data_IF_414959036488
#
_entry.id   IF_414959036488
#
_cell.length_a   1.000
_cell.length_b   1.000
_cell.length_c   1.000
_cell.angle_alpha   90.00
_cell.angle_beta   90.00
_cell.angle_gamma   90.00
#
_symmetry.space_group_name_H-M   'P 1'
#
loop_
_entity.id
_entity.type
_entity.pdbx_description
1 polymer ?
#
# COMPACT_ATOMS: atom_id res chain seq x y z
N UNK A 1 6.20 -4.56 -9.33
CA UNK A 1 5.93 -6.00 -9.84
C UNK A 1 5.34 -5.28 -10.75
N UNK A 2 4.16 -4.82 -11.29
CA UNK A 2 3.59 -4.32 -12.35
C UNK A 2 4.19 -3.79 -13.63
N UNK A 3 5.08 -2.55 -12.69
CA UNK A 3 5.84 -2.15 -13.84
C UNK A 3 7.29 -2.87 -14.73
N UNK A 4 8.13 -3.55 -13.61
CA UNK A 4 9.02 -4.03 -13.66
C UNK A 4 9.38 -5.66 -14.68
N UNK A 5 8.44 -6.37 -13.73
CA UNK A 5 7.67 -7.74 -14.24
C UNK A 5 6.88 -7.85 -14.85
N UNK A 6 6.26 -7.18 -15.83
CA UNK A 6 4.82 -6.98 -16.32
C UNK A 6 4.22 -8.04 -15.38
N UNK A 7 3.86 -8.07 -14.47
CA UNK A 7 2.67 -8.80 -13.62
C UNK A 7 1.49 -7.96 -13.50
N UNK A 8 0.41 -8.36 -13.40
CA UNK A 8 -0.96 -7.83 -13.84
C UNK A 8 -1.54 -7.77 -12.02
N UNK A 9 -1.55 -6.46 -11.84
CA UNK A 9 -1.98 -5.56 -10.28
C UNK A 9 -3.44 -5.18 -10.44
N UNK A 10 -4.19 -5.35 -9.93
CA UNK A 10 -5.33 -4.41 -9.71
C UNK A 10 -5.06 -3.97 -8.23
N UNK A 11 -5.23 -2.51 -8.15
CA UNK A 11 -4.65 -2.01 -6.71
C UNK A 11 -6.16 -0.90 -6.57
N UNK A 12 -7.12 -1.49 -5.65
CA UNK A 12 -7.90 -0.52 -5.09
C UNK A 12 -7.72 0.41 -4.30
N UNK A 13 -7.48 1.61 -4.36
CA UNK A 13 -7.24 2.66 -3.27
C UNK A 13 -8.24 3.69 -3.09
N UNK A 14 -8.95 3.67 -2.04
CA UNK A 14 -10.12 4.34 -1.49
C UNK A 14 -9.97 5.45 -0.70
N UNK A 15 -8.68 5.61 -0.40
CA UNK A 15 -8.27 7.16 0.33
C UNK A 15 -7.84 8.22 0.09
N UNK A 16 -7.21 7.79 -1.38
CA UNK A 16 -6.35 9.22 -2.55
C UNK A 16 -7.03 9.05 -3.95
N UNK A 17 -7.54 10.20 -3.56
CA UNK A 17 -8.05 10.29 -5.25
C UNK A 17 -6.74 10.66 -6.65
N UNK A 18 -7.31 10.29 -7.85
CA UNK A 18 -7.11 9.92 -8.45
C UNK A 18 -5.47 10.66 -9.07
N UNK A 19 -5.32 11.93 -8.73
CA UNK A 19 -4.13 12.53 -9.27
C UNK A 19 -3.18 12.29 -8.47
N UNK A 20 -3.31 11.63 -7.22
CA UNK A 20 -2.44 11.76 -6.11
C UNK A 20 -1.60 10.15 -6.39
N UNK A 21 -2.15 9.55 -6.55
CA UNK A 21 -1.86 7.83 -6.50
C UNK A 21 -0.80 8.04 -7.70
N UNK A 22 -1.09 8.22 -8.56
CA UNK A 22 -0.57 8.47 -9.79
C UNK A 22 0.87 9.17 -9.91
N UNK A 23 0.47 10.27 -8.83
CA UNK A 23 1.79 11.70 -9.03
C UNK A 23 2.88 10.58 -8.15
N UNK A 24 2.44 10.43 -6.98
CA UNK A 24 2.92 9.74 -6.50
C UNK A 24 4.00 8.82 -6.85
N UNK A 25 3.66 7.44 -7.26
CA UNK A 25 3.89 6.21 -8.19
C UNK A 25 5.02 6.40 -9.59
N UNK A 26 4.52 7.83 -10.24
CA UNK A 26 5.89 8.72 -11.26
C UNK A 26 6.77 9.41 -10.84
N UNK A 27 6.37 10.02 -9.51
CA UNK A 27 7.19 10.24 -8.67
C UNK A 27 8.26 9.89 -8.20
N UNK A 28 8.14 8.18 -7.40
CA UNK A 28 8.87 7.65 -7.10
C UNK A 28 9.97 7.26 -7.79
N UNK A 29 9.16 6.39 -8.67
CA UNK A 29 10.21 6.00 -9.75
C UNK A 29 10.94 6.53 -10.79
N UNK A 30 11.04 8.12 -11.05
CA UNK A 30 11.37 9.07 -11.74
C UNK A 30 12.51 9.71 -10.52
N UNK A 31 12.74 9.29 -9.38
CA UNK A 31 13.37 9.79 -8.50
C UNK A 31 13.24 11.21 -8.09
N UNK A 32 11.72 12.08 -8.96
CA UNK A 32 11.56 13.40 -8.83
C UNK A 32 10.58 13.74 -7.66
N UNK A 33 10.98 14.89 -6.90
CA UNK A 33 10.10 15.17 -6.12
C UNK A 33 8.94 15.71 -6.06
N UNK A 34 7.66 15.10 -5.12
CA UNK A 34 6.75 15.22 -5.29
C UNK A 34 6.24 16.69 -5.34
N UNK A 35 6.84 17.85 -4.32
CA UNK A 35 6.84 18.82 -4.13
C UNK A 35 7.08 19.54 -5.56
N UNK A 36 8.25 19.60 -6.20
CA UNK A 36 8.85 19.89 -7.35
C UNK A 36 7.80 19.43 -8.60
N UNK A 37 7.07 18.94 -8.92
CA UNK A 37 6.25 18.47 -9.71
C UNK A 37 4.81 19.32 -9.26
N UNK A 38 4.30 19.34 -7.91
CA UNK A 38 3.23 19.75 -7.21
C UNK A 38 3.74 21.86 -7.37
N UNK A 39 4.22 21.72 -7.26
CA UNK A 39 5.00 23.63 -7.74
C UNK A 39 5.26 23.75 -8.76
N UNK A 40 5.36 23.27 -9.64
CA UNK A 40 6.20 23.44 -10.88
C UNK A 40 7.80 23.72 -11.35
N UNK A 41 8.31 23.43 -10.00
CA UNK A 41 9.80 23.27 -9.97
C UNK A 41 10.79 22.84 -10.42
N UNK A 42 10.32 22.15 -11.26
CA UNK A 42 11.43 20.63 -11.97
C UNK A 42 11.83 21.77 -12.90
N UNK A 43 13.17 20.87 -12.95
CA UNK A 43 14.52 21.19 -14.19
C UNK A 43 13.77 20.62 -15.55
N UNK A 44 14.52 21.05 -16.29
CA UNK A 44 14.24 20.32 -17.87
C UNK A 44 14.68 18.83 -17.43
N UNK A 45 15.52 18.33 -16.91
CA UNK A 45 15.86 16.73 -16.84
C UNK A 45 14.72 16.41 -16.45
N UNK A 46 14.12 17.15 -15.24
CA UNK A 46 13.27 16.39 -14.23
C UNK A 46 12.03 16.11 -14.72
N UNK A 47 11.34 16.89 -15.97
CA UNK A 47 10.57 16.78 -16.35
C UNK A 47 10.82 15.82 -17.62
N UNK A 48 11.98 15.60 -18.29
CA UNK A 48 11.84 14.77 -19.17
C UNK A 48 12.05 13.31 -18.47
N UNK A 49 12.51 12.80 -17.36
CA UNK A 49 12.59 11.59 -16.64
C UNK A 49 10.94 11.21 -16.45
N UNK A 50 9.90 12.77 -15.90
CA UNK A 50 8.45 12.29 -15.21
C UNK A 50 8.00 12.13 -16.54
N UNK A 51 7.76 12.97 -17.58
CA UNK A 51 7.57 11.98 -18.65
C UNK A 51 7.67 10.85 -19.36
N UNK A 52 9.07 10.57 -19.57
CA UNK A 52 9.14 9.12 -19.60
C UNK A 52 8.58 7.52 -18.97
N UNK A 53 8.84 7.79 -17.53
CA UNK A 53 8.30 7.30 -16.37
C UNK A 53 6.57 7.52 -16.49
N UNK A 54 5.64 8.37 -17.00
CA UNK A 54 4.77 8.69 -16.86
C UNK A 54 3.90 7.46 -18.34
N UNK A 55 4.91 7.33 -19.40
CA UNK A 55 5.15 6.44 -20.23
C UNK A 55 4.57 4.80 -19.90
N UNK A 56 5.83 4.80 -18.77
CA UNK A 56 6.25 3.04 -18.81
C UNK A 56 5.25 2.71 -17.35
N UNK A 57 4.92 3.52 -16.96
CA UNK A 57 3.31 3.36 -16.05
C UNK A 57 2.28 3.28 -16.74
N UNK A 58 1.87 4.35 -17.85
CA UNK A 58 0.46 4.32 -18.47
C UNK A 58 0.59 2.76 -19.15
N UNK A 59 1.32 2.43 -19.29
CA UNK A 59 1.62 0.93 -20.73
C UNK A 59 1.76 -0.14 -19.80
N UNK A 60 1.96 0.26 -18.67
CA UNK A 60 2.01 -1.33 -17.24
C UNK A 60 0.43 -2.00 -17.10
N UNK A 61 0.89 -3.42 -16.67
CA UNK A 61 -0.41 -3.49 -16.89
C UNK A 61 -1.03 -4.10 -15.11
N UNK A 62 -1.14 -2.50 -14.80
CA UNK A 62 -1.72 -2.11 -13.80
C UNK A 62 -3.24 -1.56 -13.49
N UNK A 63 -4.31 -2.22 -13.04
CA UNK A 63 -5.14 -1.10 -12.76
C UNK A 63 -5.35 -0.53 -11.74
N UNK A 64 -5.76 0.14 -11.46
CA UNK A 64 -6.16 1.29 -10.80
C UNK A 64 -7.14 1.62 -10.43
N UNK A 65 -7.76 1.64 -8.99
CA UNK A 65 -9.21 2.18 -9.24
C UNK A 65 -9.50 2.87 -7.55
N UNK A 66 -10.02 4.55 -8.15
CA UNK A 66 -9.92 4.61 -6.54
C UNK A 66 -11.39 5.47 -5.96
N UNK A 67 -12.49 4.66 -6.47
CA UNK A 67 -13.32 4.43 -6.01
C UNK A 67 -13.87 4.17 -4.33
N UNK A 68 -14.64 5.14 -3.66
CA UNK A 68 -14.60 5.26 -2.31
C UNK A 68 -15.47 4.50 -1.16
N UNK A 69 -16.64 4.01 -2.58
CA UNK A 69 -17.86 3.37 -2.15
C UNK A 69 -17.78 1.33 -2.18
N UNK A 70 -16.75 0.54 -2.41
CA UNK A 70 -16.45 -0.34 -2.49
C UNK A 70 -17.34 -1.03 -1.13
N UNK A 71 -18.47 -1.85 -1.77
CA UNK A 71 -18.57 -3.26 -1.10
C UNK A 71 -18.25 -4.47 -0.81
N UNK A 72 -17.70 -5.07 -0.25
CA UNK A 72 -16.59 -6.26 -0.50
C UNK A 72 -17.35 -7.52 -1.01
N UNK A 73 -18.87 -7.34 -1.17
CA UNK A 73 -19.71 -8.17 -2.36
C UNK A 73 -18.61 -8.08 -3.83
N UNK A 74 -18.93 -6.65 -4.34
CA UNK A 74 -18.95 -5.82 -5.37
C UNK A 74 -17.33 -5.71 -5.52
N UNK A 75 -16.10 -5.57 -4.54
CA UNK A 75 -15.00 -5.70 -4.91
C UNK A 75 -15.00 -7.11 -5.30
N UNK A 76 -15.29 -8.20 -4.75
CA UNK A 76 -14.63 -9.77 -5.12
C UNK A 76 -15.63 -9.75 -6.03
N UNK A 77 -16.55 -9.56 -6.77
CA UNK A 77 -17.10 -9.91 -7.72
C UNK A 77 -16.82 -9.39 -9.48
N UNK A 78 -16.31 -7.95 -8.75
CA UNK A 78 -15.16 -6.96 -9.71
C UNK A 78 -14.05 -7.96 -10.27
N UNK A 79 -12.89 -8.05 -8.94
CA UNK A 79 -11.94 -8.91 -9.43
C UNK A 79 -11.84 -10.24 -9.86
N UNK A 80 -12.86 -10.80 -9.70
CA UNK A 80 -13.26 -12.44 -10.36
C UNK A 80 -13.64 -12.12 -11.94
N UNK A 81 -14.04 -11.04 -12.50
CA UNK A 81 -14.28 -10.15 -13.75
C UNK A 81 -13.23 -9.85 -14.01
N UNK A 82 -12.39 -9.72 -13.72
CA UNK A 82 -10.72 -9.37 -14.21
C UNK A 82 -10.14 -10.36 -14.71
N UNK A 83 -10.25 -11.07 -13.29
CA UNK A 83 -9.07 -12.35 -13.41
C UNK A 83 -9.98 -13.09 -14.55
N UNK A 84 -11.08 -13.37 -14.95
CA UNK A 84 -11.35 -14.49 -15.89
C UNK A 84 -11.31 -13.68 -17.38
N UNK A 85 -11.47 -12.44 -17.55
CA UNK A 85 -10.85 -11.52 -18.45
C UNK A 85 -9.55 -11.81 -19.12
N UNK A 86 -8.90 -11.66 -18.10
CA UNK A 86 -6.99 -12.24 -18.06
C UNK A 86 -6.73 -12.38 -16.58
N UNK A 87 -5.91 -12.93 -16.51
CA UNK A 87 -5.20 -13.55 -15.20
C UNK A 87 -4.65 -12.34 -14.88
N UNK A 88 -5.15 -11.92 -13.28
CA UNK A 88 -4.73 -11.52 -12.29
C UNK A 88 -3.19 -11.98 -11.66
N UNK A 89 -2.12 -11.32 -10.99
CA UNK A 89 -1.16 -12.08 -10.36
C UNK A 89 -1.01 -11.27 -8.92
N UNK A 90 -1.58 -10.61 -9.02
CA UNK A 90 -1.77 -9.51 -7.42
C UNK A 90 -3.16 -8.52 -7.20
N UNK A 91 -3.63 -8.60 -6.32
CA UNK A 91 -4.31 -7.79 -6.20
C UNK A 91 -4.49 -7.03 -4.52
N UNK A 92 -4.26 -5.62 -4.53
CA UNK A 92 -4.01 -4.40 -3.41
C UNK A 92 -5.41 -3.78 -3.08
N UNK A 93 -5.60 -3.88 -1.78
CA UNK A 93 -6.51 -3.28 -1.74
C UNK A 93 -6.03 -2.36 -0.46
N UNK A 94 -6.48 -0.75 -0.66
CA UNK A 94 -5.39 -0.03 -0.08
C UNK A 94 -6.93 1.27 0.89
N UNK A 95 -7.43 0.96 2.17
CA UNK A 95 -7.38 0.21 2.73
C UNK A 95 -8.57 -0.39 3.50
N UNK A 96 -8.08 -1.41 4.61
CA UNK A 96 -9.51 -2.49 4.81
C UNK A 96 -10.57 -1.81 5.31
N UNK A 97 -10.51 -0.74 6.38
CA UNK A 97 -11.28 -0.20 6.91
C UNK A 97 -12.36 0.66 5.94
N UNK A 98 -11.95 1.01 4.90
CA UNK A 98 -12.81 1.85 4.00
C UNK A 98 -14.04 0.66 3.38
N UNK A 99 -13.40 -0.37 2.97
CA UNK A 99 -14.45 -1.74 2.47
C UNK A 99 -15.96 -1.86 3.14
N UNK A 100 -17.00 -2.05 3.05
CA UNK A 100 -18.18 -1.89 3.38
C UNK A 100 -18.38 -3.14 4.04
N UNK A 101 -19.36 -3.78 4.54
CA UNK A 101 -19.91 -4.98 4.15
C UNK A 101 -21.15 -4.88 5.37
N UNK A 102 -22.05 -5.34 4.59
CA UNK A 102 -23.31 -5.96 5.26
C UNK A 102 -23.71 -6.74 5.56
N UNK A 103 -22.71 -7.96 6.00
CA UNK A 103 -22.65 -8.86 7.21
C UNK A 103 -21.95 -8.32 8.47
N UNK A 104 -22.54 -8.33 9.40
CA UNK A 104 -21.85 -7.98 11.16
C UNK A 104 -22.38 -7.04 11.47
N UNK A 105 -22.97 -7.22 13.03
CA UNK A 105 -23.44 -6.12 13.88
C UNK A 105 -22.75 -4.76 14.33
N UNK A 106 -21.32 -5.41 15.00
CA UNK A 106 -20.26 -4.61 15.15
C UNK A 106 -19.21 -4.13 13.60
N UNK A 107 -18.50 -3.01 14.31
CA UNK A 107 -17.21 -2.61 13.31
C UNK A 107 -16.27 -4.11 12.88
N UNK A 108 -15.81 -4.16 14.30
CA UNK A 108 -14.74 -5.40 14.02
C UNK A 108 -15.12 -6.37 13.15
N UNK A 109 -16.65 -7.43 13.88
CA UNK A 109 -17.45 -8.16 12.68
C UNK A 109 -17.31 -7.83 11.01
N UNK A 110 -17.61 -6.66 10.76
CA UNK A 110 -17.95 -5.80 9.47
C UNK A 110 -16.07 -6.36 9.32
N UNK A 111 -15.35 -5.82 9.29
CA UNK A 111 -14.14 -6.02 9.19
C UNK A 111 -13.49 -7.22 8.84
N UNK A 112 -13.89 -7.80 10.31
CA UNK A 112 -13.59 -10.04 9.98
C UNK A 112 -14.10 -10.32 8.80
N UNK A 113 -15.67 -10.07 8.38
CA UNK A 113 -16.21 -10.78 7.13
C UNK A 113 -15.59 -10.07 6.18
N UNK A 114 -15.17 -8.68 6.23
CA UNK A 114 -14.17 -7.88 4.83
C UNK A 114 -13.56 -8.74 4.73
N UNK A 115 -12.12 -9.37 5.38
CA UNK A 115 -11.06 -10.31 5.54
C UNK A 115 -10.99 -11.26 4.97
N UNK A 116 -12.24 -12.32 5.09
CA UNK A 116 -12.91 -13.04 5.64
C UNK A 116 -12.93 -13.64 3.39
N UNK A 117 -13.69 -12.69 3.28
CA UNK A 117 -14.27 -12.75 1.64
C UNK A 117 -12.70 -12.42 0.85
N UNK A 118 -11.89 -11.62 1.68
CA UNK A 118 -10.71 -11.69 0.75
C UNK A 118 -9.63 -12.61 0.89
N UNK A 119 -9.87 -13.60 2.08
CA UNK A 119 -8.95 -14.87 2.14
C UNK A 119 -9.64 -15.87 1.07
N UNK A 120 -11.34 -16.20 1.18
CA UNK A 120 -11.71 -17.05 0.05
C UNK A 120 -11.29 -16.76 -1.34
N UNK A 121 -11.72 -15.15 -1.63
CA UNK A 121 -11.24 -15.17 -2.90
C UNK A 121 -9.90 -15.36 -3.38
N UNK A 122 -8.36 -15.29 -2.37
CA UNK A 122 -7.17 -15.43 -2.51
C UNK A 122 -7.31 -17.01 -2.80
N UNK A 123 -7.80 -17.60 -2.12
CA UNK A 123 -7.78 -18.54 -1.92
C UNK A 123 -8.79 -19.34 -3.98
N UNK A 124 -9.54 -19.32 -3.83
CA UNK A 124 -10.86 -18.66 -4.92
C UNK A 124 -9.70 -19.00 -6.60
N UNK A 125 -8.95 -17.72 -6.58
CA UNK A 125 -8.31 -16.85 -7.60
C UNK A 125 -6.52 -17.79 -7.94
N UNK A 126 -6.08 -18.37 -6.47
CA UNK A 126 -4.88 -18.70 -6.21
C UNK A 126 -3.87 -17.30 -6.39
N UNK A 127 -4.22 -16.48 -6.09
CA UNK A 127 -3.36 -15.16 -6.67
C UNK A 127 -3.10 -14.49 -4.96
N UNK A 128 -1.83 -14.02 -4.93
CA UNK A 128 -1.94 -13.11 -3.02
C UNK A 128 -2.70 -12.07 -3.67
N UNK A 129 -3.52 -11.56 -2.10
CA UNK A 129 -3.66 -10.30 -2.22
C UNK A 129 -3.44 -9.55 -0.80
N UNK A 130 -2.85 -8.74 -1.00
CA UNK A 130 -2.37 -7.61 -0.30
C UNK A 130 -3.42 -6.88 0.23
N UNK A 131 -3.64 -6.96 1.76
CA UNK A 131 -4.55 -5.68 2.44
C UNK A 131 -3.60 -4.71 3.31
N UNK A 132 -3.69 -2.98 3.22
CA UNK A 132 -3.46 -2.02 4.06
C UNK A 132 -4.59 -2.51 5.15
N UNK A 133 -3.97 -1.78 6.65
CA UNK A 133 -5.03 -1.66 7.27
C UNK A 133 -4.40 -0.53 8.36
N UNK A 134 -4.45 0.60 8.31
CA UNK A 134 -4.60 1.57 9.41
C UNK A 134 -4.43 1.12 10.76
N UNK A 135 -3.44 1.34 12.07
CA UNK A 135 -3.41 1.32 13.25
C UNK A 135 -3.92 2.13 13.79
N UNK A 136 -5.20 1.78 15.19
CA UNK A 136 -5.32 2.87 16.38
C UNK A 136 -4.53 4.27 16.54
N UNK A 137 -4.66 4.87 17.21
CA UNK A 137 -3.59 6.22 17.44
C UNK A 137 -3.07 5.71 19.19
N UNK A 138 -4.15 4.78 19.57
CA UNK A 138 -3.86 4.05 21.23
C UNK A 138 -2.38 3.11 20.91
N UNK A 139 -2.09 2.48 20.13
CA UNK A 139 -1.07 1.57 19.43
C UNK A 139 0.04 2.42 19.25
N UNK A 140 -0.05 3.90 18.59
CA UNK A 140 1.17 4.49 18.20
C UNK A 140 1.95 5.43 19.74
N UNK A 141 1.11 4.91 20.86
CA UNK A 141 1.99 5.66 21.97
C UNK A 141 2.75 4.99 22.76
N UNK A 142 2.44 3.48 22.04
CA UNK A 142 3.66 2.43 23.44
C UNK A 142 5.29 2.82 23.20
N UNK A 143 5.82 2.80 24.08
CA UNK A 143 7.38 2.65 23.41
C UNK A 143 7.91 1.40 23.01
N UNK A 144 7.13 0.59 22.91
CA UNK A 144 7.45 -0.95 22.22
C UNK A 144 6.97 -0.99 21.15
N UNK A 145 7.59 -2.39 20.55
CA UNK A 145 7.21 -3.18 19.27
C UNK A 145 5.46 -2.90 19.38
N UNK A 146 4.94 -2.68 18.53
CA UNK A 146 3.27 -2.88 18.37
C UNK A 146 2.92 -4.40 18.30
N UNK A 147 1.96 -4.96 19.03
CA UNK A 147 1.86 -6.25 19.28
C UNK A 147 0.86 -6.52 18.56
N UNK A 148 0.23 -7.96 18.11
CA UNK A 148 -0.68 -8.48 16.99
C UNK A 148 -2.48 -7.75 18.07
N UNK A 149 -1.88 -8.50 19.62
CA UNK A 149 -2.84 -8.67 20.50
C UNK A 149 -3.44 -6.50 20.69
N UNK A 150 -2.00 -6.19 20.38
CA UNK A 150 -3.11 -4.83 20.36
C UNK A 150 -3.80 -4.20 19.04
N UNK A 151 -3.85 -4.60 18.25
CA UNK A 151 -4.80 -4.19 16.93
C UNK A 151 -6.18 -4.48 17.59
N UNK A 152 -6.79 -3.58 18.37
CA UNK A 152 -7.96 -3.54 18.78
C UNK A 152 -9.18 -4.03 17.59
N UNK A 153 -9.16 -2.51 16.76
CA UNK A 153 -10.24 -3.05 15.81
C UNK A 153 -10.27 -3.72 14.17
N UNK A 154 -8.76 -4.48 14.06
CA UNK A 154 -8.46 -5.02 13.27
C UNK A 154 -8.03 -6.24 13.58
N UNK A 155 -7.95 -6.78 14.97
CA UNK A 155 -7.07 -8.16 15.64
C UNK A 155 -8.18 -9.19 14.80
N UNK A 156 -9.33 -9.53 14.59
CA UNK A 156 -9.82 -10.65 14.22
C UNK A 156 -9.84 -10.37 12.80
N UNK A 157 -9.93 -9.51 12.03
CA UNK A 157 -9.39 -9.54 10.53
C UNK A 157 -8.13 -9.55 10.07
N UNK A 158 -7.12 -9.76 11.05
CA UNK A 158 -5.86 -9.64 10.82
C UNK A 158 -5.53 -11.48 11.58
N UNK A 159 -6.01 -12.32 11.84
CA UNK A 159 -6.39 -13.44 11.83
C UNK A 159 -6.69 -14.44 11.12
N UNK A 160 -7.67 -13.64 10.07
CA UNK A 160 -7.72 -14.41 9.25
C UNK A 160 -6.25 -14.01 7.83
N UNK A 161 -5.45 -13.54 7.56
CA UNK A 161 -4.12 -13.82 6.74
C UNK A 161 -3.38 -14.51 7.42
N UNK A 162 -2.50 -15.10 6.19
CA UNK A 162 -1.55 -15.89 6.52
C UNK A 162 -0.31 -14.95 7.02
N UNK A 163 -0.01 -13.86 6.96
CA UNK A 163 0.42 -13.15 7.29
C UNK A 163 0.40 -11.97 7.49
N UNK A 164 1.22 -11.25 8.67
CA UNK A 164 1.15 -9.46 8.95
C UNK A 164 2.17 -9.44 9.36
N UNK A 165 2.24 -7.95 8.17
CA UNK A 165 3.08 -7.16 8.35
C UNK A 165 3.03 -5.73 8.98
N UNK A 166 3.84 -5.39 9.69
CA UNK A 166 3.48 -4.02 10.27
C UNK A 166 4.63 -2.91 10.20
N UNK A 167 4.69 -2.17 9.26
CA UNK A 167 5.46 -1.10 9.02
C UNK A 167 5.39 0.21 10.16
N UNK A 168 6.40 0.30 10.80
CA UNK A 168 6.44 1.54 11.80
C UNK A 168 7.57 2.45 11.59
N UNK A 169 7.40 3.66 11.55
CA UNK A 169 7.92 5.05 11.49
C UNK A 169 7.92 5.62 12.52
N UNK A 170 8.87 5.48 13.29
CA UNK A 170 8.74 6.05 14.65
C UNK A 170 9.23 7.62 14.44
N UNK A 171 9.53 8.24 13.17
CA UNK A 171 9.31 9.61 13.31
C UNK A 171 8.22 10.09 13.15
N UNK A 172 7.11 9.66 12.44
CA UNK A 172 5.44 10.46 12.70
C UNK A 172 5.24 10.79 14.70
N UNK A 173 6.09 9.79 15.44
CA UNK A 173 5.50 10.08 17.13
C UNK A 173 7.17 10.66 17.84
N UNK A 174 8.35 10.40 17.34
CA UNK A 174 9.26 11.44 17.95
C UNK A 174 9.79 12.55 17.40
N UNK A 175 9.38 12.53 16.12
CA UNK A 175 9.47 14.00 15.05
C UNK A 175 10.84 14.07 15.67
N UNK A 176 12.07 13.48 16.32
CA UNK A 176 13.43 13.45 16.15
C UNK A 176 14.34 13.16 14.72
N UNK A 177 15.40 14.31 14.36
CA UNK A 177 15.57 14.24 13.14
C UNK A 177 16.67 12.98 12.69
N UNK A 178 17.27 11.82 13.67
CA UNK A 178 17.79 10.61 13.95
C UNK A 178 16.70 9.57 13.13
N UNK A 179 15.55 9.51 13.73
CA UNK A 179 14.52 8.76 12.65
C UNK A 179 13.77 9.46 11.44
N UNK A 180 13.87 10.32 10.93
CA UNK A 180 12.86 10.82 9.94
C UNK A 180 13.35 9.94 8.85
N UNK A 181 14.72 9.41 8.35
CA UNK A 181 14.95 8.70 7.51
C UNK A 181 14.57 6.83 7.59
N UNK A 182 14.36 6.43 8.96
CA UNK A 182 14.33 5.19 9.14
C UNK A 182 12.60 5.07 9.12
N UNK A 183 12.76 3.58 9.28
CA UNK A 183 11.24 2.47 8.99
C UNK A 183 11.82 1.47 9.39
N UNK A 184 10.54 0.59 10.36
CA UNK A 184 10.51 -0.52 10.44
C UNK A 184 10.03 -1.39 10.21
N UNK A 185 10.31 -2.65 9.57
CA UNK A 185 8.86 -3.60 9.09
C UNK A 185 9.28 -4.78 9.84
N UNK A 186 8.29 -5.12 10.26
CA UNK A 186 8.40 -6.51 11.25
C UNK A 186 7.23 -7.38 10.47
N UNK A 187 7.88 -8.49 10.41
CA UNK A 187 7.35 -9.66 9.70
C UNK A 187 7.29 -10.82 10.42
N UNK A 188 6.20 -11.28 11.00
CA UNK A 188 6.51 -12.34 12.07
C UNK A 188 7.28 -11.97 13.14
N UNK A 189 8.48 -12.59 13.42
CA UNK A 189 9.65 -12.72 14.55
C UNK A 189 10.55 -11.56 13.98
N UNK A 190 10.42 -10.92 13.07
CA UNK A 190 11.98 -10.82 11.73
C UNK A 190 11.70 -9.28 12.03
N UNK A 191 12.57 -8.31 12.20
CA UNK A 191 12.70 -7.19 12.02
C UNK A 191 13.60 -6.73 11.09
N UNK A 192 12.90 -5.71 10.16
CA UNK A 192 13.83 -5.57 8.73
C UNK A 192 14.21 -4.04 8.78
N UNK A 193 15.00 -3.30 9.20
CA UNK A 193 15.42 -2.04 8.90
C UNK A 193 15.37 -1.34 7.07
N UNK A 194 14.53 0.11 7.36
CA UNK A 194 14.44 0.48 5.98
C UNK A 194 14.86 2.28 5.93
N UNK A 195 15.34 2.21 5.13
CA UNK A 195 15.72 3.98 4.58
C UNK A 195 13.93 4.31 4.19
N UNK A 196 13.75 5.43 4.32
CA UNK A 196 12.75 5.62 3.73
C UNK A 196 13.08 7.56 3.35
N UNK A 197 12.69 7.76 2.23
CA UNK A 197 12.96 8.91 1.43
C UNK A 197 11.70 9.76 1.41
N UNK A 198 11.18 10.58 1.90
CA UNK A 198 9.94 11.46 2.07
C UNK A 198 9.93 12.13 0.88
N UNK A 199 11.02 12.82 0.34
CA UNK A 199 10.80 13.40 -1.12
C UNK A 199 10.23 12.53 -1.96
N UNK A 200 10.53 11.33 -2.23
CA UNK A 200 10.03 10.41 -3.14
C UNK A 200 9.17 9.45 -2.97
N UNK A 201 8.80 9.51 -1.28
CA UNK A 201 7.66 8.07 -0.82
C UNK A 201 8.01 7.31 -0.86
N UNK A 202 9.66 6.62 -1.06
CA UNK A 202 9.99 5.44 -1.31
C UNK A 202 10.71 4.79 0.14
N UNK A 203 10.48 3.64 0.47
CA UNK A 203 11.56 2.81 0.82
C UNK A 203 12.15 1.83 0.11
N UNK A 204 13.64 1.58 1.18
CA UNK A 204 14.37 0.56 0.50
C UNK A 204 15.75 0.20 1.27
N UNK A 205 16.06 -1.00 0.92
CA UNK A 205 17.21 -1.46 1.67
C UNK A 205 18.36 -0.43 2.35
N UNK A 206 18.63 -1.04 4.12
CA UNK A 206 19.69 -0.04 4.59
C UNK A 206 21.13 -0.05 3.25
N UNK A 207 21.51 -0.99 3.20
CA UNK A 207 22.28 -1.63 2.05
C UNK A 207 22.25 -1.03 1.34
N UNK A 208 21.23 0.13 0.29
CA UNK A 208 20.98 1.00 -0.80
C UNK A 208 21.81 1.98 -0.52
N UNK A 209 22.81 2.55 -0.83
CA UNK A 209 23.91 3.64 -1.24
C UNK A 209 23.06 4.18 -2.05
N UNK A 210 22.87 5.41 -1.69
CA UNK A 210 22.16 6.65 -2.62
C UNK A 210 22.63 6.20 -3.81
N UNK A 211 22.75 5.87 -5.06
CA UNK A 211 23.17 5.96 -6.17
C UNK A 211 22.00 7.16 -6.34
N UNK A 212 23.21 8.48 -6.67
CA UNK A 212 23.31 9.65 -6.81
C UNK A 212 23.68 9.36 -8.45
N UNK A 213 23.68 8.70 -9.21
CA UNK A 213 24.02 8.57 -10.77
C UNK A 213 22.64 7.86 -11.90
N UNK A 214 21.76 7.82 -11.26
CA UNK A 214 20.34 7.35 -12.16
C UNK A 214 19.60 8.47 -12.62
#
# INVERSE_FOLDING_TARGET
MSIDCRRRVAFFCMEMGDALSAQSLVCSRAHVKVSALRNNKMTSAEKDRIAATARIVRDAPLFVDERCDWNIAKLVDTVREMDKEKKLDLVIVDYLQLVMSDKGETREEKLENVARELKALAYELRIPIIVTAMLSRHNELGAGHPKLEELYEIGLAAQQADSVWILDRRYTRTHRDEDKRLAKLYVEKKEILLKFFPEYLEFCDMDKEEDSSR
#
